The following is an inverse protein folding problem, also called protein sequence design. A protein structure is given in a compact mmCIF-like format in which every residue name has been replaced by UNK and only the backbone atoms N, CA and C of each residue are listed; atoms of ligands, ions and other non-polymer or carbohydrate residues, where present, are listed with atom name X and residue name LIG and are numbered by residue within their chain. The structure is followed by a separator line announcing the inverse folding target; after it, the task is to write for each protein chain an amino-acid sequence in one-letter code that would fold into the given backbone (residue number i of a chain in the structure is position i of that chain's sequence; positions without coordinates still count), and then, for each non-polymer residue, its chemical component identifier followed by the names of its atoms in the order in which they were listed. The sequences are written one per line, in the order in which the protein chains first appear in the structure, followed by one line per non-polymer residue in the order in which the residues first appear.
data_IF_932564117216
#
_entry.id   IF_932564117216
#
_cell.length_a   1.000
_cell.length_b   1.000
_cell.length_c   1.000
_cell.angle_alpha   90.00
_cell.angle_beta   90.00
_cell.angle_gamma   90.00
#
_symmetry.space_group_name_H-M   'P 1'
#
loop_
_entity.id
_entity.type
_entity.pdbx_description
1 polymer ?
#
# COMPACT_ATOMS: atom_id res chain seq x y z
N UNK A 1 4.64 16.93 -2.47
CA UNK A 1 3.88 15.72 -3.13
C UNK A 1 4.47 14.50 -3.47
N UNK A 2 4.45 13.25 -3.75
CA UNK A 2 4.84 12.44 -4.59
C UNK A 2 4.70 12.69 -5.94
N UNK A 3 5.87 12.09 -6.69
CA UNK A 3 6.16 12.68 -8.12
C UNK A 3 4.77 12.08 -8.81
N UNK A 4 4.28 12.67 -10.05
CA UNK A 4 3.32 12.55 -10.81
C UNK A 4 3.69 10.81 -11.31
N UNK A 5 4.44 10.69 -12.17
CA UNK A 5 4.57 9.50 -12.33
C UNK A 5 5.52 8.44 -10.71
N UNK A 6 4.43 7.61 -11.09
CA UNK A 6 5.31 6.18 -10.03
C UNK A 6 6.13 5.00 -10.30
N UNK A 7 5.95 5.43 -11.92
CA UNK A 7 6.40 3.84 -12.20
C UNK A 7 8.18 3.67 -12.34
N UNK A 8 9.13 4.63 -11.92
CA UNK A 8 10.43 5.34 -11.96
C UNK A 8 10.29 5.69 -10.45
N UNK A 9 9.71 5.13 -9.59
CA UNK A 9 9.89 5.05 -8.01
C UNK A 9 10.46 3.77 -7.83
N UNK A 10 11.59 3.96 -7.11
CA UNK A 10 12.30 2.76 -6.32
C UNK A 10 11.30 2.07 -5.47
N UNK A 11 11.36 0.56 -5.44
CA UNK A 11 10.53 -0.56 -4.73
C UNK A 11 10.93 0.10 -3.05
N UNK A 12 10.23 0.19 -1.82
CA UNK A 12 10.10 0.72 -0.50
C UNK A 12 10.84 -0.92 -0.16
N UNK A 13 12.20 -1.01 0.21
CA UNK A 13 12.99 -1.76 0.48
C UNK A 13 12.50 -1.97 2.56
N UNK A 14 11.84 -3.37 2.34
CA UNK A 14 11.55 -3.69 3.94
C UNK A 14 12.51 -4.49 3.98
N UNK A 15 13.04 -4.53 5.70
CA UNK A 15 13.50 -5.99 6.47
C UNK A 15 12.50 -7.13 6.76
N UNK A 16 11.47 -7.32 6.84
CA UNK A 16 11.10 -8.17 6.63
C UNK A 16 9.32 -8.28 5.78
N UNK A 17 9.31 -9.43 5.44
CA UNK A 17 7.96 -9.04 4.42
C UNK A 17 6.72 -8.87 5.33
N UNK A 18 6.41 -7.55 4.42
CA UNK A 18 4.55 -7.35 5.41
C UNK A 18 3.53 -8.65 5.08
N UNK A 19 3.46 -8.80 6.01
CA UNK A 19 1.91 -9.60 6.97
C UNK A 19 1.31 -10.01 5.21
N UNK A 20 1.05 -11.09 5.07
CA UNK A 20 0.53 -11.73 3.64
C UNK A 20 -1.55 -11.08 3.92
N UNK A 21 -1.99 -10.69 2.48
CA UNK A 21 -3.50 -9.85 2.78
C UNK A 21 -4.74 -10.84 3.33
N UNK A 22 -4.57 -11.54 3.57
CA UNK A 22 -5.80 -12.13 3.57
C UNK A 22 -6.31 -11.91 4.98
N UNK A 23 -6.00 -11.94 6.24
CA UNK A 23 -6.53 -10.92 7.39
C UNK A 23 -6.42 -9.63 6.99
N UNK A 24 -6.09 -8.49 6.06
CA UNK A 24 -6.04 -7.46 5.93
C UNK A 24 -7.02 -7.23 5.03
N UNK A 25 -7.56 -7.98 4.48
CA UNK A 25 -8.94 -7.99 3.71
C UNK A 25 -10.50 -7.49 3.66
N UNK A 26 -10.62 -8.26 5.04
CA UNK A 26 -11.92 -8.06 5.47
C UNK A 26 -12.65 -6.70 5.74
N UNK A 27 -11.86 -5.60 5.89
CA UNK A 27 -12.36 -4.39 5.77
C UNK A 27 -12.40 -4.07 4.45
N UNK A 28 -11.57 -3.78 3.50
CA UNK A 28 -12.01 -3.77 2.11
C UNK A 28 -12.82 -4.91 1.39
N UNK A 29 -12.81 -5.75 1.93
CA UNK A 29 -13.98 -6.66 1.15
C UNK A 29 -15.49 -6.31 1.24
N UNK A 30 -15.40 -5.53 2.42
CA UNK A 30 -16.84 -4.83 3.15
C UNK A 30 -16.89 -3.45 2.62
N UNK A 31 -15.89 -2.74 1.96
CA UNK A 31 -15.78 -1.71 1.66
C UNK A 31 -16.96 -1.68 0.10
N UNK A 32 -16.38 -2.87 -0.53
CA UNK A 32 -16.56 -3.52 -1.91
C UNK A 32 -18.08 -3.63 -1.82
N UNK A 33 -18.57 -4.76 -0.80
CA UNK A 33 -19.59 -4.98 -1.11
C UNK A 33 -20.85 -4.17 -0.27
N UNK A 34 -20.74 -2.71 -0.15
CA UNK A 34 -21.39 -1.95 0.61
C UNK A 34 -21.43 -1.11 -0.83
N UNK A 35 -20.46 -1.52 -2.10
CA UNK A 35 -20.67 -0.20 -3.27
C UNK A 35 -19.93 1.12 -2.98
N UNK A 36 -18.95 1.40 -2.19
CA UNK A 36 -18.05 2.21 -2.10
C UNK A 36 -16.58 2.07 -2.38
N UNK A 37 -16.20 0.58 -3.09
CA UNK A 37 -14.71 0.73 -3.83
C UNK A 37 -15.56 -0.15 -4.81
N UNK A 38 -15.25 0.42 -6.23
CA UNK A 38 -15.57 -0.38 -7.82
C UNK A 38 -14.08 -0.70 -8.52
N UNK A 39 -12.91 -0.57 -7.31
CA UNK A 39 -12.10 -0.73 -7.79
C UNK A 39 -10.90 -2.29 -8.20
N UNK A 40 -12.03 -3.12 -7.47
CA UNK A 40 -11.48 -4.37 -6.95
C UNK A 40 -12.09 -5.23 -8.26
N UNK A 41 -11.31 -6.27 -8.67
CA UNK A 41 -11.30 -6.51 -10.20
C UNK A 41 -11.43 -8.73 -9.59
N UNK A 42 -12.34 -8.82 -10.75
CA UNK A 42 -12.86 -10.13 -10.04
C UNK A 42 -12.13 -11.45 -10.97
N UNK A 43 -11.65 -12.14 -9.87
CA UNK A 43 -10.87 -13.11 -11.32
C UNK A 43 -11.46 -14.42 -10.96
N UNK A 44 -10.75 -15.82 -11.51
CA UNK A 44 -11.29 -16.83 -11.15
C UNK A 44 -11.10 -17.61 -9.80
N UNK A 45 -10.50 -16.78 -8.88
CA UNK A 45 -10.54 -17.07 -7.31
C UNK A 45 -11.19 -16.49 -6.37
N UNK A 46 -11.76 -15.58 -6.51
CA UNK A 46 -12.02 -14.48 -6.05
C UNK A 46 -12.61 -13.01 -6.47
N UNK A 47 -11.52 -11.85 -5.36
CA UNK A 47 -11.88 -10.88 -6.17
C UNK A 47 -10.27 -10.33 -5.54
N UNK A 48 -9.53 -9.41 -6.01
CA UNK A 48 -8.62 -8.50 -5.95
C UNK A 48 -8.18 -7.05 -5.97
N UNK A 49 -7.75 -6.44 -5.11
CA UNK A 49 -7.24 -5.37 -5.54
C UNK A 49 -6.20 -4.61 -4.51
N UNK A 50 -5.90 -4.23 -5.94
CA UNK A 50 -4.10 -3.61 -5.66
C UNK A 50 -4.61 -1.99 -5.13
N UNK A 51 -3.43 -1.62 -4.76
CA UNK A 51 -3.53 -0.19 -4.02
C UNK A 51 -1.56 0.13 -4.16
N UNK A 52 -1.04 1.24 -4.65
CA UNK A 52 -0.02 1.45 -5.13
C UNK A 52 0.41 2.32 -3.95
N UNK A 53 1.06 2.95 -3.09
CA UNK A 53 1.38 3.57 -2.19
C UNK A 53 2.80 4.19 -1.71
N UNK A 54 3.22 5.70 -2.33
CA UNK A 54 4.56 6.09 -2.57
C UNK A 54 4.39 6.46 -0.62
N UNK A 55 5.90 6.36 -0.73
CA UNK A 55 6.55 6.60 0.99
C UNK A 55 7.69 7.37 0.68
N UNK A 56 7.83 8.52 1.64
CA UNK A 56 8.81 9.65 1.45
C UNK A 56 9.53 8.67 2.93
N UNK A 57 10.64 8.52 2.74
CA UNK A 57 11.54 8.16 3.15
C UNK A 57 12.65 8.95 4.06
N UNK A 58 13.01 9.41 5.41
CA UNK A 58 14.22 10.52 5.31
C UNK A 58 14.50 9.66 6.62
N UNK A 59 16.49 9.56 6.87
CA UNK A 59 16.86 9.18 7.63
C UNK A 59 16.58 7.40 8.34
N UNK A 60 16.11 6.93 7.40
CA UNK A 60 15.93 5.50 7.06
C UNK A 60 14.18 5.74 8.14
N UNK A 61 13.07 6.64 8.21
CA UNK A 61 11.63 6.37 8.78
C UNK A 61 11.00 6.88 7.22
N UNK A 62 10.05 6.32 7.81
CA UNK A 62 8.55 6.66 7.06
C UNK A 62 8.19 8.59 7.58
N UNK A 63 8.00 9.39 6.50
CA UNK A 63 8.29 10.76 6.75
C UNK A 63 6.86 11.23 5.94
N UNK A 64 6.21 10.53 5.01
CA UNK A 64 4.72 10.51 4.97
C UNK A 64 4.44 9.57 3.94
N UNK A 65 3.08 9.39 3.93
CA UNK A 65 2.32 8.01 3.08
C UNK A 65 1.50 8.50 2.49
N UNK A 66 1.31 8.41 0.87
CA UNK A 66 0.34 8.40 0.29
C UNK A 66 0.13 7.41 -0.47
N UNK A 67 -1.51 6.90 -0.42
CA UNK A 67 -1.72 6.20 -1.33
C UNK A 67 -2.34 6.95 -2.70
N UNK A 68 -2.30 5.70 -3.91
CA UNK A 68 -2.68 6.49 -5.09
C UNK A 68 -4.45 6.77 -5.01
N UNK A 69 -4.75 7.27 -5.75
CA UNK A 69 -6.57 7.58 -6.07
C UNK A 69 -6.54 6.46 -7.03
N UNK A 70 -7.51 5.52 -6.56
CA UNK A 70 -8.11 4.82 -7.10
C UNK A 70 -9.76 4.86 -6.95
N UNK A 71 -10.25 6.04 -6.33
CA UNK A 71 -11.71 6.30 -5.97
C UNK A 71 -12.16 5.86 -4.95
N UNK A 72 -11.38 5.35 -4.31
CA UNK A 72 -11.92 4.22 -2.75
C UNK A 72 -11.24 5.18 -1.45
N UNK A 73 -11.94 6.26 -1.00
CA UNK A 73 -11.02 7.09 -0.01
C UNK A 73 -10.44 6.51 1.05
N UNK A 74 -12.06 5.66 1.83
CA UNK A 74 -11.75 4.99 2.60
C UNK A 74 -10.90 3.59 2.57
N UNK A 75 -11.29 2.83 1.91
CA UNK A 75 -9.30 1.99 1.20
C UNK A 75 -8.29 2.60 1.42
N UNK A 76 -8.32 3.69 0.32
CA UNK A 76 -7.14 4.35 0.31
C UNK A 76 -6.60 4.60 1.48
N UNK A 77 -7.14 5.50 2.51
CA UNK A 77 -7.01 5.71 4.25
C UNK A 77 -6.07 4.70 4.67
N UNK A 78 -7.02 3.37 4.97
CA UNK A 78 -6.76 2.56 5.53
C UNK A 78 -5.36 1.48 4.78
N UNK A 79 -4.96 1.46 3.29
CA UNK A 79 -3.85 1.08 2.65
C UNK A 79 -2.21 2.31 3.30
N UNK A 80 -2.91 3.10 3.24
CA UNK A 80 -1.88 4.30 3.59
C UNK A 80 -1.43 3.92 5.28
N UNK A 81 -2.42 3.79 5.86
CA UNK A 81 -2.26 3.57 7.57
C UNK A 81 -1.41 2.06 7.72
N UNK A 82 -2.03 0.79 6.94
CA UNK A 82 -1.18 -0.45 6.80
C UNK A 82 0.10 0.02 6.53
N UNK A 83 0.49 0.60 5.15
CA UNK A 83 2.15 0.73 4.89
C UNK A 83 2.92 1.32 6.27
N UNK A 84 1.98 2.66 6.67
CA UNK A 84 2.60 3.56 7.53
C UNK A 84 3.51 2.61 8.80
N UNK A 85 2.51 1.64 9.50
CA UNK A 85 2.64 0.90 10.49
C UNK A 85 3.46 -0.23 9.86
N UNK A 86 3.74 -0.76 8.82
CA UNK A 86 4.66 -2.03 8.23
C UNK A 86 5.81 -1.14 8.15
N UNK A 87 6.16 0.11 7.67
CA UNK A 87 7.16 0.79 7.44
C UNK A 87 7.66 1.37 8.41
N UNK A 88 7.16 1.80 9.44
CA UNK A 88 8.13 1.95 10.87
C UNK A 88 8.73 0.64 11.79
N UNK A 89 9.64 1.09 11.69
CA UNK A 89 11.28 0.35 12.22
C UNK A 89 11.39 -1.17 11.28
N UNK A 90 10.92 -1.06 10.14
CA UNK A 90 11.26 -2.48 9.23
C UNK A 90 11.42 -1.61 7.81
N UNK A 91 12.39 -0.52 8.03
CA UNK A 91 12.91 -0.19 6.18
C UNK A 91 14.34 -0.99 6.52
N UNK A 92 15.20 -0.96 5.45
CA UNK A 92 16.36 -1.78 5.50
C UNK A 92 17.46 -0.74 5.66
N UNK A 93 18.39 -1.21 6.22
CA UNK A 93 19.22 0.42 6.91
C UNK A 93 20.34 0.43 5.37
N UNK A 94 20.39 -0.09 4.76
CA UNK A 94 21.41 0.40 3.18
C UNK A 94 20.35 1.14 2.64
N UNK A 95 19.19 2.09 2.73
CA UNK A 95 18.72 2.82 2.63
C UNK A 95 18.91 4.40 2.85
N UNK A 96 20.10 4.26 4.14
CA UNK A 96 20.79 5.28 4.93
C UNK A 96 21.36 6.15 4.18
N UNK A 97 21.73 5.84 2.51
CA UNK A 97 21.95 6.61 1.92
C UNK A 97 20.53 7.35 0.48
N UNK A 98 19.90 7.01 0.32
CA UNK A 98 18.48 7.50 -0.46
C UNK A 98 17.61 8.14 0.35
N UNK A 99 17.72 8.86 0.61
CA UNK A 99 16.70 9.88 1.09
C UNK A 99 15.40 10.71 0.16
N UNK A 100 14.23 10.13 0.01
CA UNK A 100 13.27 10.39 -1.25
C UNK A 100 12.23 9.50 -1.53
N UNK A 101 11.59 9.62 -2.44
CA UNK A 101 9.97 8.52 -2.66
C UNK A 101 10.16 7.45 -2.94
N UNK A 102 9.92 6.53 -2.42
CA UNK A 102 9.72 5.23 -2.59
C UNK A 102 8.31 4.77 -3.07
N UNK A 103 8.20 3.55 -3.91
CA UNK A 103 6.68 2.50 -3.99
C UNK A 103 6.59 1.36 -3.56
N UNK A 104 5.46 1.08 -3.08
CA UNK A 104 5.38 -0.02 -2.68
C UNK A 104 3.86 -0.24 -2.87
N UNK A 105 3.16 -1.34 -3.04
CA UNK A 105 1.49 -1.78 -3.16
C UNK A 105 1.12 -3.12 -2.11
N UNK A 106 0.09 -2.73 -1.82
CA UNK A 106 -1.11 -3.77 -0.70
C UNK A 106 -1.74 -4.51 -2.07
N UNK A 107 -1.60 -5.69 -2.03
CA UNK A 107 -2.77 -6.22 -2.57
C UNK A 107 -3.62 -7.07 -1.51
N UNK A 108 -4.78 -6.67 -1.99
CA UNK A 108 -5.83 -7.38 -0.87
C UNK A 108 -6.58 -8.56 -1.29
N UNK A 109 -7.17 -9.20 -1.07
CA UNK A 109 -7.33 -10.30 -1.89
C UNK A 109 -8.45 -11.61 -0.90
N UNK A 110 -9.74 -12.09 -1.68
CA UNK A 110 -10.45 -12.62 -0.95
C UNK A 110 -11.42 -13.82 -1.93
N UNK A 111 -11.65 -15.03 -1.11
CA UNK A 111 -12.48 -15.85 -1.88
C UNK A 111 -14.17 -15.39 -2.41
N UNK A 112 -14.53 -15.39 -3.41
CA UNK A 112 -16.37 -16.37 -4.11
C UNK A 112 -16.79 -16.46 -2.78
#
# INVERSE_FOLDING_TARGET
MPPADWTTLRPLPFLRDPPDGAALSDFVRAEVQAGHCAAAIQGPNGWTLRVDVAVLVAAGRPRRVIPRAIQCPAVEQYAAGLVSSMARGNIAPATQAGDGWYKTSLTFAWGA
#
